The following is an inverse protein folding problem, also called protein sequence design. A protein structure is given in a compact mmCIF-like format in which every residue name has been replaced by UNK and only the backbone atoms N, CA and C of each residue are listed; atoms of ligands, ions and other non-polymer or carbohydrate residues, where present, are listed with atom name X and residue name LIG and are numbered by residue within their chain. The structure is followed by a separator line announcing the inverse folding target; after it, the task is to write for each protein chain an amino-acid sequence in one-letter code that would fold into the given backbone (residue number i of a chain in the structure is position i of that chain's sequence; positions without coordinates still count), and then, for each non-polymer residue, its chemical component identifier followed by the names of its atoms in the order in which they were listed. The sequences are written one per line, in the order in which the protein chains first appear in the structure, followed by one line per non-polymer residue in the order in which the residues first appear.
data_IF_567682511901
#
_entry.id   IF_567682511901
#
_cell.length_a   1.000
_cell.length_b   1.000
_cell.length_c   1.000
_cell.angle_alpha   90.00
_cell.angle_beta   90.00
_cell.angle_gamma   90.00
#
_symmetry.space_group_name_H-M   'P 1'
#
loop_
_entity.id
_entity.type
_entity.pdbx_description
1 polymer ?
#
# COMPACT_ATOMS: atom_id res chain seq x y z
N UNK A 1 -44.89 -19.68 -19.49
CA UNK A 1 -43.38 -18.80 -18.93
C UNK A 1 -42.49 -18.75 -17.93
N UNK A 2 -41.60 -19.79 -18.26
CA UNK A 2 -40.56 -20.13 -17.78
C UNK A 2 -39.07 -19.29 -17.61
N UNK A 3 -38.56 -18.71 -17.01
CA UNK A 3 -37.71 -17.76 -16.89
C UNK A 3 -36.43 -19.26 -16.76
N UNK A 4 -36.11 -19.57 -18.11
CA UNK A 4 -34.90 -20.33 -18.08
C UNK A 4 -33.63 -19.86 -17.61
N UNK A 5 -33.34 -20.05 -16.36
CA UNK A 5 -32.31 -19.63 -15.52
C UNK A 5 -30.77 -20.21 -16.38
N UNK A 6 -30.33 -18.89 -17.17
CA UNK A 6 -29.04 -19.17 -17.38
C UNK A 6 -28.07 -19.62 -16.25
N UNK A 7 -27.47 -20.66 -15.81
CA UNK A 7 -26.14 -21.16 -14.95
C UNK A 7 -25.41 -21.17 -16.29
N UNK A 8 -24.58 -19.88 -16.23
CA UNK A 8 -23.36 -19.77 -16.95
C UNK A 8 -22.75 -20.71 -16.05
N UNK A 9 -22.45 -21.57 -17.42
CA UNK A 9 -20.79 -22.67 -17.03
C UNK A 9 -19.53 -21.60 -16.75
N UNK A 10 -19.27 -21.50 -15.85
CA UNK A 10 -18.34 -20.76 -14.74
C UNK A 10 -16.97 -21.68 -15.26
N UNK A 11 -16.18 -21.09 -16.21
CA UNK A 11 -15.04 -21.42 -16.62
C UNK A 11 -14.32 -21.51 -15.69
N UNK A 12 -13.45 -22.66 -15.11
CA UNK A 12 -12.76 -22.83 -13.75
C UNK A 12 -11.59 -21.75 -14.20
N UNK A 13 -11.65 -20.59 -13.19
CA UNK A 13 -10.57 -19.37 -13.81
C UNK A 13 -10.10 -19.01 -12.44
N UNK A 14 -9.05 -20.06 -12.86
CA UNK A 14 -8.09 -20.04 -11.85
C UNK A 14 -6.98 -18.70 -11.63
N UNK A 15 -6.82 -17.93 -10.47
CA UNK A 15 -6.52 -16.68 -10.44
C UNK A 15 -4.61 -17.29 -10.37
N UNK A 16 -3.90 -16.46 -11.17
CA UNK A 16 -2.79 -16.16 -11.64
C UNK A 16 -1.59 -16.51 -10.54
N UNK A 17 -1.74 -16.07 -9.31
CA UNK A 17 -1.20 -16.57 -8.61
C UNK A 17 -1.56 -18.12 -7.91
N UNK A 18 -2.50 -18.59 -8.17
CA UNK A 18 -2.59 -20.04 -7.64
C UNK A 18 -2.10 -20.58 -8.72
N UNK A 19 -1.67 -20.82 -10.22
CA UNK A 19 -1.26 -20.86 -11.17
C UNK A 19 0.57 -21.15 -11.07
N UNK A 20 0.92 -20.03 -10.54
CA UNK A 20 2.12 -20.18 -10.63
C UNK A 20 2.92 -20.83 -9.15
N UNK A 21 2.21 -20.56 -7.97
CA UNK A 21 2.51 -21.24 -7.21
C UNK A 21 2.41 -22.66 -6.98
N UNK A 22 1.13 -23.55 -7.89
CA UNK A 22 1.11 -24.81 -8.06
C UNK A 22 2.25 -25.13 -8.91
N UNK A 23 3.10 -24.36 -10.06
CA UNK A 23 4.04 -24.45 -10.37
C UNK A 23 5.56 -24.85 -10.27
N UNK A 24 5.35 -24.63 -8.89
CA UNK A 24 6.73 -24.86 -8.23
C UNK A 24 6.21 -26.02 -7.68
N UNK A 25 7.52 -26.81 -7.87
CA UNK A 25 7.26 -28.40 -7.58
C UNK A 25 7.33 -29.09 -5.93
N UNK A 26 8.32 -28.14 -5.76
CA UNK A 26 9.25 -28.21 -4.23
C UNK A 26 8.31 -27.07 -3.19
N UNK A 27 8.45 -27.94 -1.66
CA UNK A 27 7.70 -26.82 -0.92
C UNK A 27 8.66 -26.15 -0.29
N UNK A 28 9.96 -26.34 -0.31
CA UNK A 28 10.84 -25.58 0.34
C UNK A 28 11.07 -23.83 -0.57
N UNK A 29 11.15 -24.39 -1.97
CA UNK A 29 11.28 -23.22 -2.85
C UNK A 29 9.58 -22.38 -2.75
N UNK A 30 8.55 -23.44 -2.75
CA UNK A 30 7.23 -22.79 -2.60
C UNK A 30 7.60 -21.27 -0.93
N UNK A 31 7.83 -21.87 0.42
CA UNK A 31 7.86 -21.16 0.92
C UNK A 31 9.22 -20.02 1.32
N UNK A 32 10.26 -20.45 0.68
CA UNK A 32 11.01 -18.99 0.19
C UNK A 32 10.33 -18.08 -0.76
N UNK A 33 9.37 -18.90 -1.75
CA UNK A 33 8.85 -17.77 -2.87
C UNK A 33 8.37 -16.60 -2.42
N UNK A 34 7.33 -17.36 -1.31
CA UNK A 34 6.24 -16.38 -0.41
C UNK A 34 6.84 -15.75 0.35
N UNK A 35 7.69 -16.12 1.34
CA UNK A 35 9.26 -15.51 1.93
C UNK A 35 9.20 -14.15 1.27
N UNK A 36 9.90 -14.29 0.04
CA UNK A 36 10.39 -12.93 -0.95
C UNK A 36 9.81 -12.09 -1.22
N UNK A 37 8.26 -12.93 -1.43
CA UNK A 37 7.13 -12.09 -1.61
C UNK A 37 5.83 -11.32 0.04
N UNK A 38 6.47 -11.68 0.76
CA UNK A 38 6.25 -11.28 2.08
C UNK A 38 4.79 -12.23 1.80
N UNK A 39 4.08 -12.80 2.10
CA UNK A 39 3.00 -13.96 1.63
C UNK A 39 3.46 -15.20 3.11
N UNK A 40 4.42 -15.59 3.67
CA UNK A 40 4.46 -16.52 4.41
C UNK A 40 3.83 -15.93 5.47
N UNK A 41 3.80 -15.12 6.08
CA UNK A 41 2.85 -14.71 7.41
C UNK A 41 1.37 -14.78 7.14
N UNK A 42 1.27 -14.93 5.92
CA UNK A 42 -0.20 -14.59 5.34
C UNK A 42 -1.00 -15.70 4.87
N UNK A 43 0.09 -17.03 5.36
CA UNK A 43 -0.50 -18.34 4.99
C UNK A 43 -1.56 -19.15 5.42
N UNK A 44 -2.07 -19.17 6.78
CA UNK A 44 -3.43 -18.87 6.85
C UNK A 44 -4.40 -18.77 6.29
N UNK A 45 -4.60 -17.69 5.90
CA UNK A 45 -5.48 -16.63 4.95
C UNK A 45 -5.34 -17.24 3.30
N UNK A 46 -3.71 -17.70 2.91
CA UNK A 46 -4.11 -18.33 1.39
C UNK A 46 -4.51 -19.84 1.57
N UNK A 47 -4.30 -20.32 2.80
CA UNK A 47 -5.14 -21.65 2.96
C UNK A 47 -6.26 -21.73 2.84
N UNK A 48 -6.79 -20.82 3.50
CA UNK A 48 -8.32 -20.58 3.75
C UNK A 48 -8.90 -20.40 2.78
N UNK A 49 -8.23 -19.99 1.49
CA UNK A 49 -8.68 -19.98 -0.04
C UNK A 49 -8.43 -21.31 -0.71
N UNK A 50 -7.97 -22.18 -0.32
CA UNK A 50 -7.41 -23.80 -0.71
C UNK A 50 -6.10 -24.08 -1.14
N UNK A 51 -5.12 -22.71 -0.80
CA UNK A 51 -3.67 -23.22 -1.05
C UNK A 51 -3.05 -24.51 -0.39
N UNK A 52 -2.56 -25.06 -0.72
CA UNK A 52 -1.71 -26.46 0.14
C UNK A 52 -0.56 -25.89 0.37
N UNK A 53 -0.55 -25.40 1.34
CA UNK A 53 0.22 -24.41 2.49
C UNK A 53 1.03 -25.68 3.47
N UNK A 54 2.45 -25.68 3.73
CA UNK A 54 2.96 -26.28 5.00
C UNK A 54 2.27 -25.35 6.08
N UNK A 55 2.65 -25.70 7.24
CA UNK A 55 2.60 -25.03 8.47
C UNK A 55 2.98 -23.91 8.02
N UNK A 56 2.76 -22.75 9.52
CA UNK A 56 3.44 -21.63 9.38
C UNK A 56 4.94 -21.82 10.14
N UNK A 57 5.48 -20.67 9.45
CA UNK A 57 6.97 -20.39 10.08
C UNK A 57 6.85 -19.75 11.60
N UNK A 58 7.14 -20.35 12.49
CA UNK A 58 6.93 -19.41 14.03
C UNK A 58 7.85 -18.62 14.23
N UNK A 59 9.16 -18.39 13.39
CA UNK A 59 9.78 -17.59 13.68
C UNK A 59 9.66 -16.45 13.00
N UNK A 60 9.20 -16.14 11.71
CA UNK A 60 9.05 -15.46 11.01
C UNK A 60 6.92 -14.59 12.03
N UNK A 61 6.33 -15.34 12.27
CA UNK A 61 4.82 -15.01 13.15
C UNK A 61 5.75 -14.25 14.74
N UNK A 62 7.32 -14.82 15.34
CA UNK A 62 7.03 -14.47 16.74
C UNK A 62 8.05 -13.23 15.91
N UNK A 63 8.82 -12.84 15.04
CA UNK A 63 9.77 -11.82 14.31
C UNK A 63 8.18 -10.54 14.08
N UNK A 64 7.39 -10.77 13.67
CA UNK A 64 6.14 -9.94 13.20
C UNK A 64 5.28 -9.80 14.35
N UNK A 65 5.03 -10.35 15.84
CA UNK A 65 4.48 -10.22 16.64
C UNK A 65 5.36 -8.99 17.38
N UNK A 66 6.57 -9.21 17.31
CA UNK A 66 7.65 -8.19 18.52
C UNK A 66 7.69 -7.15 17.90
N UNK A 67 7.97 -7.05 16.21
CA UNK A 67 7.48 -6.32 15.67
C UNK A 67 6.24 -5.26 15.72
N UNK A 68 4.91 -6.12 15.53
CA UNK A 68 3.78 -5.00 16.22
C UNK A 68 3.49 -4.86 17.66
N UNK A 69 4.64 -5.42 18.18
CA UNK A 69 4.77 -4.54 19.85
C UNK A 69 5.44 -3.49 19.80
N UNK A 70 6.16 -3.24 19.05
CA UNK A 70 7.47 -2.11 19.00
C UNK A 70 6.90 -0.85 18.45
N UNK A 71 5.75 -1.40 17.54
CA UNK A 71 4.83 -0.62 16.63
C UNK A 71 3.77 0.20 17.63
N UNK A 72 3.11 -0.72 18.11
CA UNK A 72 2.15 -0.25 19.23
C UNK A 72 2.65 0.89 20.21
N UNK A 73 3.86 0.80 21.23
CA UNK A 73 4.73 1.54 21.85
C UNK A 73 4.81 2.82 21.35
N UNK A 74 5.60 2.66 19.70
CA UNK A 74 5.46 3.91 19.12
C UNK A 74 4.08 5.25 19.28
N UNK A 75 3.00 4.36 18.10
CA UNK A 75 1.76 4.37 18.15
C UNK A 75 1.01 5.11 19.56
N UNK A 76 1.41 4.53 20.56
CA UNK A 76 1.22 5.00 21.99
C UNK A 76 1.81 6.23 22.26
N UNK A 77 2.91 6.41 21.94
CA UNK A 77 3.84 7.35 22.58
C UNK A 77 3.57 9.24 21.62
N UNK A 78 3.20 8.82 20.35
CA UNK A 78 2.78 9.65 19.11
C UNK A 78 0.91 10.21 19.52
N UNK A 79 0.29 9.32 19.59
CA UNK A 79 -1.22 9.40 20.43
C UNK A 79 -1.05 10.29 22.10
N UNK A 80 -0.45 9.75 22.58
CA UNK A 80 0.27 10.90 23.81
C UNK A 80 0.42 12.21 23.77
N UNK A 81 1.04 12.27 22.43
CA UNK A 81 2.21 13.47 22.68
C UNK A 81 1.11 14.65 21.68
N UNK A 82 -0.34 13.94 21.19
CA UNK A 82 -1.53 15.01 20.44
C UNK A 82 -0.60 15.78 19.20
N UNK A 83 -0.14 15.25 19.07
CA UNK A 83 0.92 15.54 17.31
C UNK A 83 -0.16 14.89 16.47
N UNK A 84 -0.88 15.52 15.75
CA UNK A 84 -2.14 14.98 14.67
C UNK A 84 -0.94 14.58 13.65
N UNK A 85 -1.44 12.74 13.27
CA UNK A 85 -1.02 12.20 12.16
C UNK A 85 -2.22 11.00 11.85
N UNK A 86 -1.52 10.71 10.55
CA UNK A 86 -2.93 9.54 9.91
C UNK A 86 -1.79 8.27 10.12
N UNK A 87 -2.25 7.13 10.71
CA UNK A 87 -1.62 5.90 10.06
C UNK A 87 -1.97 5.57 8.64
N UNK A 88 -1.29 4.84 7.96
CA UNK A 88 -1.09 4.55 6.42
C UNK A 88 -0.67 3.52 6.27
N UNK A 89 -1.18 2.69 4.77
CA UNK A 89 -0.03 1.95 4.60
C UNK A 89 -0.19 0.73 4.57
N UNK A 90 1.29 -0.30 4.72
CA UNK A 90 1.62 -1.16 5.88
C UNK A 90 0.63 -1.87 7.41
N UNK A 91 1.36 -0.74 7.73
CA UNK A 91 0.88 -0.89 9.18
C UNK A 91 -0.88 -0.49 9.68
N UNK A 92 -1.54 0.05 8.24
CA UNK A 92 -2.80 0.07 8.83
C UNK A 92 -3.40 -1.10 7.90
N UNK A 93 -2.64 -1.95 6.90
CA UNK A 93 -3.48 -3.40 6.56
C UNK A 93 -3.06 -3.51 7.90
N UNK A 94 -2.04 -3.67 8.59
CA UNK A 94 -1.70 -5.20 9.37
C UNK A 94 -2.89 -5.04 10.45
N UNK A 95 -3.18 -4.12 11.10
CA UNK A 95 -4.11 -3.95 12.31
C UNK A 95 -5.90 -3.61 11.64
N UNK A 96 -6.04 -4.00 10.33
CA UNK A 96 -7.21 -4.04 10.05
C UNK A 96 -7.75 -4.91 9.02
N UNK A 97 -7.25 -5.04 8.21
CA UNK A 97 -7.47 -6.52 7.35
C UNK A 97 -7.02 -7.71 7.50
N UNK A 98 -5.85 -7.64 8.99
CA UNK A 98 -5.36 -9.14 9.05
C UNK A 98 -6.47 -9.86 10.84
N UNK A 99 -6.21 -11.13 10.86
CA UNK A 99 -7.28 -11.10 12.27
C UNK A 99 -5.91 -10.90 12.84
N UNK A 100 -4.64 -11.03 12.94
CA UNK A 100 -3.78 -10.59 14.18
C UNK A 100 -2.61 -9.86 13.10
N UNK A 101 -1.90 -8.57 13.87
CA UNK A 101 -1.11 -7.54 13.19
C UNK A 101 0.41 -8.46 12.64
N UNK A 102 0.51 -9.58 13.19
CA UNK A 102 1.49 -10.28 13.06
C UNK A 102 1.49 -11.27 11.70
N UNK A 103 0.43 -11.32 11.00
CA UNK A 103 0.13 -12.04 9.66
C UNK A 103 0.14 -11.08 8.77
N UNK A 104 0.79 -10.04 8.82
CA UNK A 104 1.08 -9.38 7.66
C UNK A 104 2.87 -8.92 7.87
N UNK A 105 3.55 -9.25 7.24
CA UNK A 105 5.02 -8.58 7.27
C UNK A 105 5.47 -7.41 6.89
N UNK A 106 6.39 -6.95 7.75
CA UNK A 106 6.17 -5.13 7.06
C UNK A 106 7.32 -4.80 8.00
N UNK A 107 8.24 -4.32 7.12
CA UNK A 107 9.75 -3.63 7.47
C UNK A 107 9.38 -1.96 7.70
N UNK A 108 8.25 -1.20 7.27
CA UNK A 108 8.24 -0.01 7.98
C UNK A 108 6.78 0.55 8.22
N UNK A 109 6.45 1.37 8.78
CA UNK A 109 5.24 2.47 9.24
C UNK A 109 5.36 3.56 8.18
N UNK A 110 3.65 3.61 7.57
CA UNK A 110 4.09 5.30 6.86
C UNK A 110 2.60 5.90 7.99
N UNK A 111 3.76 7.09 8.48
CA UNK A 111 3.08 8.10 9.03
C UNK A 111 2.59 9.54 8.03
N UNK A 112 1.29 10.11 8.28
CA UNK A 112 1.30 11.01 7.17
C UNK A 112 0.61 12.25 8.50
N UNK A 113 1.50 12.90 8.27
CA UNK A 113 1.36 14.85 9.31
C UNK A 113 0.92 15.74 8.52
N UNK A 114 0.54 16.67 8.53
CA UNK A 114 0.63 18.62 8.11
C UNK A 114 1.99 18.94 8.68
N UNK A 115 2.29 19.53 7.78
CA UNK A 115 4.12 19.51 6.87
C UNK A 115 4.44 20.33 8.72
N UNK A 116 3.31 21.42 9.41
CA UNK A 116 3.76 22.21 10.59
C UNK A 116 3.84 21.80 11.58
N UNK A 117 3.70 20.29 11.79
CA UNK A 117 3.75 19.56 12.58
C UNK A 117 4.92 18.48 12.83
N UNK A 118 5.89 18.59 11.43
CA UNK A 118 7.33 17.64 11.21
C UNK A 118 7.72 17.80 12.34
N UNK A 119 8.42 18.90 12.36
CA UNK A 119 9.25 19.01 13.68
C UNK A 119 9.10 18.01 15.01
N UNK A 120 8.06 18.60 15.56
CA UNK A 120 7.18 18.06 16.61
C UNK A 120 7.14 16.36 16.88
N UNK A 121 6.58 15.86 15.38
CA UNK A 121 6.83 14.49 15.13
C UNK A 121 8.36 14.31 15.40
N UNK A 122 9.03 14.81 14.67
CA UNK A 122 10.74 14.55 14.30
C UNK A 122 10.92 14.20 16.30
N UNK A 123 10.62 15.39 17.03
CA UNK A 123 11.23 15.25 18.38
C UNK A 123 10.67 14.30 18.65
N UNK A 124 9.60 13.78 19.11
CA UNK A 124 9.33 12.57 19.85
C UNK A 124 9.45 11.10 18.58
N UNK A 125 9.89 10.68 17.99
CA UNK A 125 10.69 10.19 17.59
C UNK A 125 12.14 9.90 17.71
N UNK A 126 12.97 11.10 18.06
CA UNK A 126 14.30 11.00 18.41
C UNK A 126 14.21 10.48 19.96
N UNK A 127 13.18 10.90 20.92
CA UNK A 127 12.97 10.78 22.18
C UNK A 127 12.57 9.00 22.35
N UNK A 128 11.52 8.79 21.38
CA UNK A 128 11.36 6.82 20.98
C UNK A 128 12.72 6.18 20.43
N UNK A 129 14.24 6.87 20.43
CA UNK A 129 15.48 6.29 19.69
C UNK A 129 14.96 5.96 18.45
N UNK A 130 14.42 6.86 17.81
CA UNK A 130 14.68 6.84 16.47
C UNK A 130 15.54 7.85 15.40
N UNK A 131 16.35 7.19 14.80
CA UNK A 131 17.16 8.21 14.18
C UNK A 131 17.23 8.54 12.30
N UNK A 132 17.31 9.47 11.74
CA UNK A 132 17.18 9.65 10.67
C UNK A 132 18.10 8.34 9.61
N UNK A 133 17.16 7.63 8.83
CA UNK A 133 18.01 6.70 7.70
C UNK A 133 18.28 7.43 6.69
N UNK A 134 20.01 7.86 6.48
CA UNK A 134 20.40 8.39 5.83
C UNK A 134 19.82 7.45 3.84
N UNK A 135 19.29 6.23 4.27
CA UNK A 135 19.52 5.10 3.26
C UNK A 135 18.33 5.30 2.30
N UNK A 136 17.15 5.91 3.18
CA UNK A 136 15.97 5.99 3.24
C UNK A 136 15.80 7.52 2.66
N UNK A 137 16.55 8.18 1.77
CA UNK A 137 16.28 9.52 1.18
C UNK A 137 14.73 9.42 0.28
N UNK A 138 13.96 9.83 0.41
CA UNK A 138 12.63 9.92 -0.38
C UNK A 138 13.33 10.67 -1.74
N UNK A 139 12.59 10.23 -3.18
CA UNK A 139 12.59 11.23 -4.07
C UNK A 139 12.05 12.63 -3.85
N UNK A 140 11.56 12.72 -2.94
CA UNK A 140 10.67 14.27 -2.99
C UNK A 140 11.48 15.02 -1.58
N UNK A 141 11.34 15.82 -1.49
CA UNK A 141 11.45 16.87 0.01
C UNK A 141 10.45 16.51 0.99
N UNK A 142 9.69 15.92 0.61
CA UNK A 142 8.45 15.49 1.70
C UNK A 142 7.78 14.22 2.63
N UNK A 143 9.13 13.38 2.15
CA UNK A 143 9.33 12.55 3.04
C UNK A 143 10.24 12.48 3.54
N UNK A 144 10.17 11.79 5.11
CA UNK A 144 11.78 11.07 5.52
C UNK A 144 11.77 10.13 6.14
N UNK A 145 12.76 8.81 6.25
CA UNK A 145 12.50 7.75 6.90
C UNK A 145 13.54 7.84 8.26
N UNK A 146 13.45 6.99 8.86
CA UNK A 146 13.33 6.76 10.04
C UNK A 146 13.41 5.47 10.22
N UNK A 147 14.77 4.93 11.42
CA UNK A 147 15.00 3.67 12.11
C UNK A 147 15.20 3.44 13.02
N UNK A 148 14.49 2.90 13.98
CA UNK A 148 14.85 2.54 15.45
C UNK A 148 16.72 2.13 15.55
N UNK A 149 17.28 3.05 16.47
CA UNK A 149 18.57 2.85 16.65
C UNK A 149 19.06 1.87 17.33
N UNK A 150 18.54 1.27 18.34
CA UNK A 150 19.22 -0.02 19.34
C UNK A 150 17.99 -0.54 19.30
N UNK A 151 17.51 -2.14 19.01
CA UNK A 151 16.51 -2.58 19.21
C UNK A 151 16.84 -4.31 18.17
N UNK A 152 16.14 -5.28 18.98
CA UNK A 152 15.97 -6.44 18.60
C UNK A 152 15.29 -6.76 17.59
N UNK A 153 14.45 -5.65 17.06
CA UNK A 153 13.66 -5.83 15.75
C UNK A 153 13.93 -4.44 15.12
N UNK A 154 14.15 -4.50 13.77
CA UNK A 154 14.27 -3.43 12.81
C UNK A 154 13.04 -3.04 12.78
N UNK A 155 12.24 -1.67 12.97
CA UNK A 155 11.16 -0.90 12.78
C UNK A 155 11.88 0.42 12.43
N UNK A 156 11.04 0.68 10.36
CA UNK A 156 11.62 1.88 10.14
C UNK A 156 9.98 2.78 10.16
N UNK A 157 10.20 3.89 9.98
CA UNK A 157 8.63 4.55 9.98
C UNK A 157 9.03 5.97 8.61
N UNK A 158 8.44 5.71 7.96
CA UNK A 158 8.47 6.99 6.97
C UNK A 158 7.13 8.41 7.34
N UNK A 159 8.06 8.86 7.35
CA UNK A 159 6.98 10.54 7.89
C UNK A 159 7.09 11.04 6.59
N UNK A 160 5.84 11.22 6.43
CA UNK A 160 5.40 11.95 5.37
C UNK A 160 4.18 13.38 5.22
N UNK A 161 4.66 14.54 4.95
CA UNK A 161 3.58 15.21 4.84
C UNK A 161 3.09 15.74 3.16
N UNK A 162 3.15 14.94 2.32
CA UNK A 162 2.59 14.68 1.43
C UNK A 162 1.77 13.27 1.28
N UNK A 163 0.82 12.82 -0.46
CA UNK A 163 0.42 11.97 -0.11
C UNK A 163 1.29 10.74 -0.67
N UNK A 164 1.76 10.94 -1.62
CA UNK A 164 2.77 10.48 -2.45
C UNK A 164 4.28 11.20 -2.91
N UNK A 165 4.89 10.33 -3.72
CA UNK A 165 6.20 10.41 -4.29
C UNK A 165 5.86 11.41 -5.20
N UNK A 166 5.53 10.83 -6.21
CA UNK A 166 5.46 11.75 -7.27
C UNK A 166 4.43 12.70 -7.61
N UNK A 167 5.29 13.49 -7.93
CA UNK A 167 4.56 15.19 -8.31
C UNK A 167 3.34 15.19 -8.78
N UNK A 168 3.04 14.66 -9.77
CA UNK A 168 1.83 14.74 -10.53
C UNK A 168 0.34 14.03 -9.34
N UNK A 169 0.98 12.47 -8.79
CA UNK A 169 -0.18 12.26 -7.76
C UNK A 169 -0.22 13.06 -6.50
N UNK A 170 0.84 13.69 -5.85
CA UNK A 170 0.96 14.33 -4.36
C UNK A 170 -0.37 15.42 -4.26
N UNK A 171 -0.08 16.29 -6.08
CA UNK A 171 -1.38 17.13 -6.08
C UNK A 171 -2.63 16.93 -5.14
N UNK A 172 -2.94 15.40 -5.64
CA UNK A 172 -4.58 15.12 -6.02
C UNK A 172 -4.88 15.10 -4.47
N UNK A 173 -4.02 15.30 -3.93
CA UNK A 173 -4.70 14.92 -1.89
C UNK A 173 -3.92 15.93 -1.62
N UNK A 174 -4.51 16.35 -0.14
CA UNK A 174 -4.29 17.30 0.95
C UNK A 174 -4.33 16.62 2.08
N UNK A 175 -2.95 16.56 3.09
CA UNK A 175 -2.89 16.21 4.29
C UNK A 175 -4.39 16.73 5.20
N UNK A 176 -4.17 17.86 5.38
CA UNK A 176 -6.00 18.83 6.09
C UNK A 176 -7.17 17.43 4.97
N UNK A 177 -6.94 17.54 4.39
CA UNK A 177 -8.52 16.71 3.58
C UNK A 177 -8.70 15.02 4.31
N UNK A 178 -7.65 14.63 4.10
CA UNK A 178 -7.17 13.10 4.68
C UNK A 178 -7.33 13.60 6.60
N UNK A 179 -7.45 14.40 6.93
CA UNK A 179 -7.51 14.29 7.93
C UNK A 179 -8.79 14.48 8.69
N UNK A 180 -9.21 15.62 7.68
CA UNK A 180 -10.99 15.49 8.08
C UNK A 180 -11.82 14.59 7.55
N UNK A 181 -11.23 13.47 6.73
CA UNK A 181 -11.48 12.25 6.06
C UNK A 181 -11.33 11.18 7.13
N UNK A 182 -10.45 11.61 7.93
CA UNK A 182 -10.05 10.22 8.62
C UNK A 182 -11.07 9.53 9.38
N UNK A 183 -10.48 8.16 9.76
CA UNK A 183 -11.48 7.52 10.92
C UNK A 183 -10.40 7.24 12.11
N UNK A 184 -11.74 6.68 13.04
CA UNK A 184 -10.92 6.77 14.51
C UNK A 184 -10.77 4.92 14.39
N UNK A 185 -9.52 4.07 14.33
CA UNK A 185 -9.56 2.82 14.96
C UNK A 185 -9.17 2.67 16.24
N UNK A 186 -9.89 1.59 16.49
CA UNK A 186 -9.74 0.99 17.87
C UNK A 186 -8.44 -0.12 18.52
N UNK A 187 -7.58 -0.28 17.45
CA UNK A 187 -5.95 -1.42 17.62
C UNK A 187 -5.40 -0.24 16.88
N UNK A 188 -3.79 -0.54 17.20
CA UNK A 188 -3.59 -0.94 18.35
C UNK A 188 -3.54 0.05 19.45
N UNK A 189 -3.84 1.32 19.60
CA UNK A 189 -4.05 2.45 20.30
C UNK A 189 -5.67 3.31 20.72
N UNK A 190 -6.09 3.33 21.15
CA UNK A 190 -7.67 3.66 21.36
C UNK A 190 -7.27 5.42 20.97
N UNK A 191 -8.00 5.68 19.96
CA UNK A 191 -8.22 6.89 19.65
C UNK A 191 -7.40 7.40 18.19
N UNK A 192 -6.67 6.24 17.87
CA UNK A 192 -5.49 6.09 16.78
C UNK A 192 -6.32 6.83 15.44
N UNK A 193 -6.09 7.99 14.83
CA UNK A 193 -6.66 8.15 13.72
C UNK A 193 -5.79 7.58 12.31
N UNK A 194 -6.56 7.06 11.98
CA UNK A 194 -6.21 6.27 10.25
C UNK A 194 -6.76 6.77 8.80
N UNK A 195 -6.19 6.76 7.69
CA UNK A 195 -6.79 6.47 6.48
C UNK A 195 -8.15 5.73 6.55
N UNK A 196 -9.41 6.70 6.47
CA UNK A 196 -10.47 5.55 5.70
C UNK A 196 -10.11 4.67 4.65
N UNK A 197 -11.09 3.84 4.80
CA UNK A 197 -10.62 2.62 3.46
C UNK A 197 -10.80 2.80 2.07
N UNK A 198 -11.56 3.88 2.07
CA UNK A 198 -11.53 4.33 0.24
C UNK A 198 -10.04 5.19 0.20
N UNK A 199 -9.84 5.66 1.26
CA UNK A 199 -8.49 6.78 1.25
C UNK A 199 -7.21 5.67 1.31
N UNK A 200 -7.33 4.66 2.03
CA UNK A 200 -6.64 3.78 2.36
C UNK A 200 -6.29 2.76 1.06
N UNK A 201 -7.08 2.38 0.26
CA UNK A 201 -7.45 2.17 -1.37
C UNK A 201 -6.80 2.50 -2.13
N UNK A 202 -6.92 3.93 -2.71
CA UNK A 202 -6.25 4.64 -3.20
C UNK A 202 -4.85 4.89 -2.44
N UNK A 203 -4.72 4.86 -1.98
CA UNK A 203 -3.25 5.27 -1.12
C UNK A 203 -2.58 3.95 -1.92
N UNK A 204 -2.90 2.71 -1.30
CA UNK A 204 -1.98 1.50 -1.79
C UNK A 204 -2.02 1.56 -3.36
N UNK A 205 -3.21 1.70 -4.53
CA UNK A 205 -3.12 2.11 -5.69
C UNK A 205 -2.19 3.03 -6.21
N UNK A 206 -2.19 3.81 -5.38
CA UNK A 206 -0.65 5.42 -6.24
C UNK A 206 0.52 4.38 -5.50
N UNK A 207 0.81 4.27 -4.26
CA UNK A 207 2.02 3.84 -4.33
C UNK A 207 2.76 2.39 -5.08
N UNK A 208 1.55 1.54 -5.88
CA UNK A 208 1.79 0.62 -6.52
C UNK A 208 2.81 1.54 -7.67
N UNK A 209 2.08 2.38 -8.33
CA UNK A 209 3.06 3.27 -9.42
C UNK A 209 4.46 3.73 -9.26
N UNK A 210 4.75 3.58 -7.96
CA UNK A 210 5.94 3.75 -7.48
C UNK A 210 7.14 2.09 -7.34
N UNK A 211 6.07 1.49 -6.72
CA UNK A 211 6.46 -0.02 -6.80
C UNK A 211 6.80 -0.76 -7.55
N UNK A 212 5.86 -0.34 -9.50
CA UNK A 212 6.05 -0.91 -10.54
C UNK A 212 7.65 -0.38 -10.84
N UNK A 213 8.25 0.49 -10.53
CA UNK A 213 9.59 1.02 -11.00
C UNK A 213 10.85 1.07 -10.02
N UNK A 214 10.29 0.53 -9.01
CA UNK A 214 11.60 -0.53 -7.90
C UNK A 214 11.04 -1.93 -7.67
N UNK A 215 10.50 -1.94 -6.47
CA UNK A 215 9.90 -3.37 -5.73
C UNK A 215 8.82 -3.60 -5.71
N UNK A 216 7.83 -4.26 -6.43
CA UNK A 216 6.25 -4.70 -6.13
C UNK A 216 6.47 -6.05 -5.45
N UNK A 217 5.82 -6.03 -4.30
CA UNK A 217 5.66 -6.98 -3.33
C UNK A 217 3.81 -7.58 -3.70
N UNK A 218 3.76 -8.84 -3.74
CA UNK A 218 2.46 -9.88 -3.94
C UNK A 218 2.03 -9.52 -2.59
N UNK A 219 2.64 -9.01 -1.46
CA UNK A 219 1.37 -8.49 -0.29
C UNK A 219 0.45 -7.46 -0.13
N UNK A 220 1.49 -6.48 -0.87
CA UNK A 220 0.87 -5.10 -1.20
C UNK A 220 -0.39 -5.39 -2.05
N UNK A 221 -0.15 -6.13 -3.00
CA UNK A 221 -1.40 -6.50 -3.95
C UNK A 221 -2.82 -7.35 -3.02
N UNK A 222 -2.22 -8.18 -2.78
CA UNK A 222 -3.14 -8.96 -1.12
C UNK A 222 -3.62 -8.18 -0.40
N UNK A 223 -3.36 -7.39 0.16
CA UNK A 223 -4.33 -6.17 1.19
C UNK A 223 -5.12 -5.52 0.10
N UNK A 224 -4.66 -5.20 -1.11
CA UNK A 224 -5.91 -4.61 -2.32
C UNK A 224 -7.21 -5.68 -2.33
N UNK A 225 -6.82 -7.04 -2.13
CA UNK A 225 -7.41 -7.66 -2.59
C UNK A 225 -9.06 -7.51 -1.29
N UNK A 226 -7.88 -7.73 -0.16
CA UNK A 226 -8.63 -7.81 1.46
C UNK A 226 -9.43 -6.25 2.14
N UNK A 227 -8.98 -5.49 0.98
CA UNK A 227 -9.45 -3.89 1.04
C UNK A 227 -10.90 -4.42 0.56
N UNK A 228 -10.90 -4.72 -0.93
CA UNK A 228 -11.90 -4.48 -1.86
C UNK A 228 -12.73 -5.32 -1.52
N UNK A 229 -12.55 -7.12 -0.49
CA UNK A 229 -13.59 -7.51 -0.46
C UNK A 229 -14.73 -6.96 0.85
N UNK A 230 -13.60 -6.23 1.79
CA UNK A 230 -14.67 -5.60 2.77
C UNK A 230 -15.07 -4.41 2.36
N UNK A 231 -15.07 -4.02 1.01
CA UNK A 231 -16.07 -2.89 0.87
C UNK A 231 -17.33 -3.38 0.36
N UNK A 232 -18.43 -2.82 1.57
CA UNK A 232 -19.95 -3.20 0.66
C UNK A 232 -19.79 -2.18 -0.35
N UNK A 233 -21.00 -2.66 -1.27
CA UNK A 233 -21.63 -2.02 -2.48
C UNK A 233 -21.64 -0.32 -2.42
N UNK A 234 -21.88 0.34 -1.46
CA UNK A 234 -21.96 1.87 -1.32
C UNK A 234 -20.42 2.47 -1.15
N UNK A 235 -19.73 2.11 -0.52
CA UNK A 235 -18.59 2.57 -0.35
C UNK A 235 -17.78 1.96 -1.76
N UNK A 236 -18.13 0.98 -2.41
CA UNK A 236 -17.73 0.67 -3.58
C UNK A 236 -17.82 2.02 -4.91
N UNK A 237 -19.24 2.08 -4.38
CA UNK A 237 -19.77 3.67 -5.93
C UNK A 237 -18.84 4.77 -5.23
N UNK A 238 -19.00 5.18 -3.85
CA UNK A 238 -17.98 6.09 -3.09
C UNK A 238 -16.43 6.35 -3.80
N UNK A 239 -15.62 4.85 -3.46
CA UNK A 239 -14.31 4.98 -3.76
C UNK A 239 -14.31 5.45 -5.35
N UNK A 240 -15.18 4.43 -6.15
CA UNK A 240 -15.07 5.06 -7.61
C UNK A 240 -15.21 6.27 -7.95
N UNK A 241 -16.71 7.27 -7.67
CA UNK A 241 -16.53 8.46 -7.30
C UNK A 241 -15.67 8.95 -7.05
N UNK A 242 -14.90 8.99 -5.77
CA UNK A 242 -13.72 9.60 -5.18
C UNK A 242 -12.60 9.98 -6.21
N UNK A 243 -11.89 8.44 -6.85
CA UNK A 243 -11.03 7.71 -8.03
C UNK A 243 -11.04 8.83 -8.74
N UNK A 244 -12.29 9.25 -9.42
CA UNK A 244 -12.71 9.99 -10.47
C UNK A 244 -12.36 11.64 -10.53
N UNK A 245 -12.74 12.07 -8.75
CA UNK A 245 -12.73 13.48 -8.88
C UNK A 245 -11.47 14.13 -8.55
N UNK A 246 -10.82 12.87 -8.24
CA UNK A 246 -9.15 12.83 -7.86
C UNK A 246 -8.15 13.14 -9.00
N UNK A 247 -8.43 12.23 -9.97
CA UNK A 247 -8.21 11.95 -11.42
C UNK A 247 -7.19 10.65 -11.19
N UNK A 248 -7.28 9.64 -10.31
CA UNK A 248 -6.63 8.58 -10.58
C UNK A 248 -7.70 7.43 -10.44
N UNK A 249 -8.44 7.65 -11.48
CA UNK A 249 -9.73 6.22 -11.70
C UNK A 249 -8.68 4.97 -12.53
N UNK A 250 -7.72 5.50 -13.41
CA UNK A 250 -7.23 5.11 -14.45
C UNK A 250 -5.98 3.82 -13.12
N UNK A 251 -5.64 4.87 -12.80
CA UNK A 251 -3.98 3.85 -11.99
C UNK A 251 -5.20 2.85 -11.05
N UNK A 252 -6.42 3.21 -10.25
CA UNK A 252 -7.16 2.22 -9.76
C UNK A 252 -7.98 1.31 -10.26
N UNK A 253 -8.16 1.36 -11.90
CA UNK A 253 -8.77 0.32 -12.41
C UNK A 253 -7.30 -0.60 -13.13
N UNK A 254 -6.39 -0.26 -13.14
CA UNK A 254 -5.06 -1.07 -13.14
C UNK A 254 -4.60 -2.27 -12.08
N UNK A 255 -4.56 -1.44 -11.00
CA UNK A 255 -4.16 -2.27 -9.60
C UNK A 255 -5.20 -3.12 -9.12
N UNK A 256 -6.86 -2.40 -9.36
CA UNK A 256 -7.70 -3.53 -9.19
C UNK A 256 -7.65 -4.96 -10.62
N UNK A 257 -7.31 -4.19 -11.47
CA UNK A 257 -7.21 -5.19 -12.90
C UNK A 257 -6.22 -6.12 -12.43
N UNK A 258 -5.22 -5.84 -11.61
CA UNK A 258 -4.01 -6.74 -11.35
C UNK A 258 -4.92 -7.65 -10.20
N UNK A 259 -5.04 -7.43 -8.98
CA UNK A 259 -5.69 -7.84 -7.96
C UNK A 259 -6.89 -8.95 -8.39
N UNK A 260 -7.33 -8.60 -9.23
CA UNK A 260 -8.43 -9.68 -9.54
C UNK A 260 -8.04 -10.43 -10.47
N UNK A 261 -6.71 -10.42 -11.66
CA UNK A 261 -6.05 -11.60 -12.06
C UNK A 261 -5.19 -12.29 -11.20
N UNK A 262 -4.46 -11.89 -10.06
CA UNK A 262 -3.63 -12.16 -9.31
C UNK A 262 -4.36 -13.33 -8.40
N UNK A 263 -5.17 -12.86 -7.83
CA UNK A 263 -6.08 -13.08 -6.63
C UNK A 263 -7.55 -13.00 -6.60
N UNK A 264 -8.25 -13.24 -7.68
CA UNK A 264 -9.54 -13.18 -7.93
C UNK A 264 -10.29 -12.73 -7.12
N UNK A 265 -9.86 -11.31 -6.86
CA UNK A 265 -10.62 -10.15 -6.66
C UNK A 265 -11.79 -9.90 -6.99
N UNK A 266 -13.32 -10.05 -6.80
CA UNK A 266 -14.21 -9.87 -6.78
C UNK A 266 -14.84 -8.00 -7.47
N UNK A 267 -13.99 -7.75 -8.77
CA UNK A 267 -14.34 -6.54 -9.68
C UNK A 267 -14.79 -6.63 -10.74
N UNK A 268 -15.96 -6.10 -10.81
CA UNK A 268 -16.95 -5.83 -11.49
C UNK A 268 -16.24 -5.66 -13.21
N UNK A 269 -16.59 -6.55 -14.42
CA UNK A 269 -16.26 -5.63 -15.34
C UNK A 269 -16.76 -4.56 -15.99
N UNK A 270 -17.67 -4.23 -15.77
CA UNK A 270 -18.42 -3.01 -15.56
C UNK A 270 -17.51 -1.84 -14.85
N UNK A 271 -17.22 -2.13 -13.71
CA UNK A 271 -16.79 -1.00 -12.87
C UNK A 271 -15.54 -0.56 -13.19
N UNK A 272 -14.16 -1.91 -13.31
CA UNK A 272 -12.96 -1.66 -14.23
C UNK A 272 -13.30 -0.83 -15.42
N UNK A 273 -13.99 -0.87 -16.42
CA UNK A 273 -14.84 -0.57 -17.68
C UNK A 273 -14.28 0.84 -17.45
N UNK A 274 -15.25 1.37 -16.14
CA UNK A 274 -16.39 2.58 -16.37
C UNK A 274 -14.56 3.36 -15.87
N UNK A 275 -13.95 3.04 -15.12
CA UNK A 275 -12.67 3.35 -14.31
C UNK A 275 -11.72 3.76 -15.18
N UNK A 276 -11.47 3.13 -16.40
CA UNK A 276 -10.18 2.90 -17.31
C UNK A 276 -10.98 3.90 -18.20
N UNK A 277 -12.14 3.74 -18.68
CA UNK A 277 -12.61 4.79 -19.74
C UNK A 277 -12.33 6.54 -18.76
N UNK A 278 -12.67 6.75 -17.17
CA UNK A 278 -12.24 7.45 -17.11
C UNK A 278 -10.85 7.89 -16.74
N UNK A 279 -9.93 6.86 -16.70
CA UNK A 279 -8.87 7.21 -16.74
C UNK A 279 -8.12 7.73 -17.84
N UNK A 280 -8.44 7.37 -19.18
CA UNK A 280 -8.07 7.61 -20.88
C UNK A 280 -7.91 9.17 -20.58
N UNK A 281 -8.36 10.16 -19.98
CA UNK A 281 -7.92 11.77 -19.82
C UNK A 281 -7.67 12.15 -18.36
N UNK A 282 -7.37 11.01 -17.45
CA UNK A 282 -5.94 11.58 -16.24
C UNK A 282 -4.67 12.03 -16.86
N UNK A 283 -3.78 12.88 -16.22
CA UNK A 283 -2.68 12.62 -16.96
C UNK A 283 -1.80 12.31 -15.75
N UNK A 284 -2.52 11.11 -14.94
CA UNK A 284 -2.06 10.64 -13.96
C UNK A 284 -2.20 8.90 -14.62
N UNK A 285 -2.82 8.31 -15.29
CA UNK A 285 -3.10 7.26 -16.02
C UNK A 285 -1.69 7.03 -17.05
N UNK A 286 -1.13 8.46 -17.49
CA UNK A 286 -0.38 7.84 -18.58
C UNK A 286 1.01 7.66 -17.68
N UNK A 287 1.34 7.75 -15.98
CA UNK A 287 2.50 6.96 -15.37
C UNK A 287 2.42 5.26 -15.58
N UNK A 288 1.00 4.43 -16.32
CA UNK A 288 1.19 3.27 -15.75
C UNK A 288 1.41 2.56 -17.53
N UNK A 289 1.98 3.47 -18.38
CA UNK A 289 2.13 3.14 -19.90
C UNK A 289 3.33 1.71 -20.45
N UNK A 290 3.24 1.10 -20.73
CA UNK A 290 3.49 0.19 -21.16
C UNK A 290 4.62 -0.05 -22.05
N UNK A 291 6.03 -0.53 -21.36
CA UNK A 291 7.16 0.15 -22.59
C UNK A 291 7.80 1.31 -22.30
N UNK A 292 7.59 2.60 -22.26
CA UNK A 292 8.15 3.39 -21.99
C UNK A 292 8.09 3.76 -20.03
N UNK A 293 7.10 3.46 -19.42
CA UNK A 293 6.40 3.92 -17.78
C UNK A 293 7.77 4.29 -17.30
N UNK A 294 8.66 3.64 -17.44
CA UNK A 294 9.93 4.27 -16.34
C UNK A 294 10.71 5.69 -16.76
N UNK A 295 10.64 5.85 -18.09
CA UNK A 295 11.46 6.60 -18.72
C UNK A 295 10.57 8.28 -18.40
N UNK A 296 8.90 7.74 -19.22
CA UNK A 296 8.21 8.74 -18.48
C UNK A 296 7.54 9.42 -17.39
N UNK A 297 7.47 8.28 -16.49
CA UNK A 297 7.44 8.56 -14.84
C UNK A 297 8.45 9.10 -14.32
N UNK A 298 9.71 9.36 -14.70
CA UNK A 298 10.94 10.30 -14.58
C UNK A 298 10.86 11.53 -14.59
N UNK A 299 10.80 11.37 -16.36
CA UNK A 299 10.70 12.96 -17.16
C UNK A 299 9.78 13.51 -16.78
N UNK A 300 8.28 13.03 -16.35
CA UNK A 300 7.21 13.67 -16.01
C UNK A 300 7.40 13.85 -14.33
N UNK A 301 7.99 13.16 -13.42
CA UNK A 301 8.54 13.66 -12.43
C UNK A 301 9.44 14.81 -12.12
N UNK A 302 10.58 14.66 -13.10
CA UNK A 302 11.24 15.96 -13.27
C UNK A 302 10.98 17.58 -13.93
N UNK A 303 9.54 17.30 -15.13
CA UNK A 303 8.82 18.64 -15.35
C UNK A 303 7.95 18.59 -14.10
N UNK A 304 7.25 18.20 -13.33
CA UNK A 304 6.21 18.66 -12.79
C UNK A 304 6.59 18.89 -11.31
N UNK A 305 8.19 18.49 -10.59
CA UNK A 305 8.81 18.44 -9.34
C UNK A 305 8.95 20.16 -9.18
N UNK A 306 8.76 20.78 -7.41
CA UNK A 306 9.31 21.75 -7.25
C UNK A 306 10.62 21.52 -6.59
N UNK A 307 11.27 22.62 -7.27
CA UNK A 307 12.71 22.92 -7.10
C UNK A 307 13.64 22.17 -7.98
N UNK A 308 14.89 22.64 -8.16
CA UNK A 308 16.25 22.24 -8.73
C UNK A 308 16.40 20.74 -8.44
N UNK A 309 16.59 20.45 -7.25
CA UNK A 309 16.74 19.59 -6.50
C UNK A 309 16.00 18.48 -6.24
N UNK A 310 14.74 18.54 -6.39
CA UNK A 310 13.42 17.40 -6.96
C UNK A 310 13.60 16.88 -8.62
N UNK A 311 13.87 17.64 -9.22
CA UNK A 311 13.82 17.81 -10.83
C UNK A 311 15.40 16.78 -11.23
N UNK A 312 16.18 17.36 -10.49
CA UNK A 312 17.33 16.58 -10.75
C UNK A 312 17.48 14.87 -9.78
N UNK A 313 17.03 15.37 -9.13
CA UNK A 313 17.11 13.69 -8.53
C UNK A 313 16.21 12.60 -9.54
N UNK A 314 15.22 13.21 -10.37
CA UNK A 314 13.97 12.33 -10.94
C UNK A 314 15.08 12.09 -12.27
N UNK A 315 15.72 13.18 -12.92
CA UNK A 315 16.86 13.22 -14.27
C UNK A 315 17.89 12.15 -13.60
N UNK A 316 18.41 12.10 -12.35
CA UNK A 316 19.35 11.04 -11.88
C UNK A 316 19.06 9.89 -12.10
N UNK A 317 17.66 9.28 -11.94
CA UNK A 317 16.86 8.01 -11.63
C UNK A 317 17.29 7.53 -13.00
N UNK A 318 16.65 8.21 -14.11
CA UNK A 318 17.42 7.88 -15.33
C UNK A 318 18.42 7.44 -16.12
N UNK A 319 19.07 7.40 -15.11
CA UNK A 319 21.17 6.95 -15.72
C UNK A 319 21.11 6.22 -14.97
N UNK A 320 20.35 5.89 -13.40
CA UNK A 320 21.33 4.91 -12.53
C UNK A 320 20.55 3.41 -12.70
N UNK A 321 21.06 2.55 -13.16
CA UNK A 321 20.26 1.10 -12.96
C UNK A 321 19.78 1.03 -11.77
N UNK A 322 18.27 0.41 -12.05
CA UNK A 322 17.42 0.26 -11.14
C UNK A 322 17.94 -1.18 -10.57
#
# INVERSE_FOLDING_TARGET
MGMGGMRRQGSDFEPEFFRIFRSIEDQQKRSAWLQAEGMLAAAPMLRARGLPLAADDPGEVSLEAERAAAEQQMLEALVRSGVPFLLAGPSLAAWTLYPEPGRRPRESMDLMIHARAVNDARAILRDEDFVPDPRGATRTESAQAWRRSKASVQLSIRLRWDFCDHPILNRRFSIAGLQAKSVVIEKPVAGLRALGVEHATLYSALRWVDAVHERFRLVDLFDQDLRWRMLGKEKLAELALLARQRGVAGILAEHLGMARRVFGTPVSTELLHSLKQSGNHERSGSLLGAGRGRMRYHLLGALYGRGLRVRGRHLFSLISPG
#
